data_IF_764563175883
#
_entry.id   IF_764563175883
#
_cell.length_a   1.000
_cell.length_b   1.000
_cell.length_c   1.000
_cell.angle_alpha   90.00
_cell.angle_beta   90.00
_cell.angle_gamma   90.00
#
_symmetry.space_group_name_H-M   'P 1'
#
loop_
_entity.id
_entity.type
_entity.pdbx_description
1 polymer ?
#
# COMPACT_ATOMS: atom_id res chain seq x y z
N UNK A 1 -13.43 9.59 1.24
CA UNK A 1 -13.19 8.85 2.58
C UNK A 1 -11.32 9.46 2.52
N UNK A 2 -11.18 9.67 3.72
CA UNK A 2 -9.85 10.26 4.00
C UNK A 2 -8.44 9.16 4.03
N UNK A 3 -7.50 9.42 3.63
CA UNK A 3 -6.05 8.50 3.95
C UNK A 3 -5.97 8.29 5.17
N UNK A 4 -6.36 6.72 5.15
CA UNK A 4 -6.39 5.91 6.90
C UNK A 4 -4.84 5.86 7.40
N UNK A 5 -4.06 6.47 6.53
CA UNK A 5 -2.73 5.96 6.72
C UNK A 5 -2.20 4.36 7.31
N UNK A 6 -3.14 3.56 6.72
CA UNK A 6 -3.09 2.21 6.82
C UNK A 6 -2.33 1.55 6.28
N UNK A 7 -0.78 2.09 5.05
CA UNK A 7 -0.17 1.24 4.31
C UNK A 7 0.13 0.51 3.04
N UNK A 8 -1.56 0.33 2.71
CA UNK A 8 -2.19 -0.44 1.86
C UNK A 8 -1.72 0.18 0.46
N UNK A 9 -2.10 1.17 0.11
CA UNK A 9 -0.98 1.98 -1.06
C UNK A 9 0.59 1.85 -1.40
N UNK A 10 1.25 1.43 -0.02
CA UNK A 10 2.96 1.37 -0.04
C UNK A 10 3.03 -0.33 -0.41
N UNK A 11 1.72 -1.23 -0.27
CA UNK A 11 2.30 -2.93 -0.33
C UNK A 11 1.50 -3.82 -1.51
N UNK A 12 0.94 -3.11 -1.54
CA UNK A 12 -0.49 -3.61 -2.77
C UNK A 12 0.10 -3.13 -4.23
N UNK A 13 -0.64 -2.20 -4.79
CA UNK A 13 -0.31 -1.29 -6.36
C UNK A 13 1.04 -1.84 -6.86
N UNK A 14 0.87 -1.98 -8.14
CA UNK A 14 2.25 -1.61 -9.10
C UNK A 14 1.79 0.05 -9.10
N UNK A 15 2.94 0.50 -8.63
CA UNK A 15 3.56 1.85 -8.75
C UNK A 15 4.86 2.20 -10.07
N UNK A 16 4.65 2.14 -11.05
CA UNK A 16 5.46 1.56 -12.21
C UNK A 16 6.78 3.33 -11.91
N UNK A 17 5.50 4.47 -11.67
CA UNK A 17 6.84 5.77 -11.37
C UNK A 17 7.88 6.00 -10.23
N UNK A 18 7.57 4.73 -9.41
CA UNK A 18 8.05 4.47 -8.17
C UNK A 18 9.14 3.24 -8.06
N UNK A 19 9.09 2.51 -9.28
CA UNK A 19 9.74 1.05 -9.84
C UNK A 19 9.09 0.29 -8.49
N UNK A 20 8.06 0.29 -8.28
CA UNK A 20 7.45 -0.78 -6.93
C UNK A 20 6.74 -1.73 -8.00
N UNK A 21 6.57 -2.73 -7.93
CA UNK A 21 5.85 -4.22 -8.45
C UNK A 21 4.62 -4.10 -7.52
N UNK A 22 3.58 -4.91 -8.46
CA UNK A 22 2.22 -5.41 -7.55
C UNK A 22 2.97 -6.54 -6.41
N UNK A 23 2.78 -5.68 -5.19
CA UNK A 23 2.61 -7.25 -3.60
C UNK A 23 4.14 -6.67 -3.41
N UNK A 24 5.10 -5.84 -4.38
CA UNK A 24 5.98 -5.00 -3.48
C UNK A 24 6.46 -4.15 -2.62
N UNK A 25 6.74 -4.18 -1.11
CA UNK A 25 7.05 -3.19 0.09
C UNK A 25 7.79 -2.15 -0.99
N UNK A 26 6.90 -1.10 -0.36
CA UNK A 26 7.53 0.56 -0.92
C UNK A 26 8.47 0.60 -0.19
N UNK A 27 9.53 1.29 -0.27
CA UNK A 27 10.97 1.37 -0.15
C UNK A 27 10.78 2.94 1.57
N UNK A 28 9.28 3.13 0.77
CA UNK A 28 8.83 4.73 1.74
C UNK A 28 8.10 3.68 3.52
N UNK A 29 7.68 2.65 3.11
CA UNK A 29 6.91 1.54 4.11
C UNK A 29 7.72 1.87 5.38
N UNK A 30 7.56 2.34 6.66
CA UNK A 30 8.14 2.36 7.35
C UNK A 30 7.33 0.95 8.48
N UNK A 31 8.11 0.69 9.47
CA UNK A 31 7.92 -0.68 10.22
C UNK A 31 6.35 -0.58 10.95
N UNK A 32 6.00 0.18 11.23
CA UNK A 32 4.53 0.53 11.66
C UNK A 32 3.36 0.75 10.60
N UNK A 33 3.84 0.47 9.34
CA UNK A 33 3.00 0.24 8.18
C UNK A 33 2.32 1.45 7.92
N UNK A 34 3.10 2.77 8.53
CA UNK A 34 2.75 4.12 7.75
C UNK A 34 3.56 4.72 6.46
N UNK A 35 3.33 5.70 5.69
CA UNK A 35 4.48 6.32 5.18
C UNK A 35 5.63 7.01 5.58
N UNK A 36 6.99 6.78 5.63
CA UNK A 36 7.80 7.76 5.93
C UNK A 36 7.87 9.02 5.16
N UNK A 37 7.52 8.99 4.36
CA UNK A 37 7.34 11.14 3.24
C UNK A 37 6.11 10.98 3.26
N UNK A 38 4.89 10.78 3.99
CA UNK A 38 3.39 10.89 3.87
C UNK A 38 3.17 12.45 3.34
N UNK A 39 3.91 13.93 4.11
CA UNK A 39 3.85 14.86 3.50
C UNK A 39 4.33 15.41 2.30
N UNK A 40 5.08 14.30 2.24
CA UNK A 40 6.35 14.68 0.65
C UNK A 40 5.95 13.21 -0.51
N UNK A 41 4.64 12.90 -0.19
CA UNK A 41 4.11 11.84 -1.05
C UNK A 41 4.24 12.48 -2.75
N UNK A 42 4.78 12.04 -3.38
CA UNK A 42 4.56 12.38 -4.66
C UNK A 42 3.06 11.83 -5.49
N UNK A 43 3.22 13.26 -6.24
CA UNK A 43 1.50 13.10 -7.16
C UNK A 43 0.64 11.51 -7.28
N UNK A 44 1.16 10.66 -7.47
CA UNK A 44 1.00 9.25 -8.20
C UNK A 44 0.27 8.62 -6.53
N UNK A 45 1.27 8.97 -5.64
CA UNK A 45 0.77 8.27 -4.00
C UNK A 45 -0.67 9.36 -3.16
N UNK A 46 -0.42 10.54 -3.93
CA UNK A 46 -1.67 11.58 -3.56
C UNK A 46 -2.91 11.01 -4.31
N UNK A 47 -3.01 10.94 -5.56
CA UNK A 47 -3.75 10.14 -6.38
C UNK A 47 -4.46 8.86 -6.03
N UNK A 48 -3.76 7.82 -5.11
CA UNK A 48 -4.51 6.93 -4.93
C UNK A 48 -5.76 7.31 -3.84
N UNK A 49 -6.80 6.87 -4.30
CA UNK A 49 -8.02 7.20 -3.65
C UNK A 49 -8.36 6.23 -2.29
N UNK A 50 -8.55 6.62 -1.28
CA UNK A 50 -8.91 5.70 0.02
C UNK A 50 -10.24 4.84 -0.34
N UNK A 51 -10.20 3.57 0.08
CA UNK A 51 -11.60 2.92 -0.36
C UNK A 51 -11.55 1.68 0.94
N UNK A 52 -12.17 0.50 0.80
CA UNK A 52 -12.83 -1.01 1.54
C UNK A 52 -11.25 -1.45 1.45
N UNK A 53 -10.57 -1.53 0.40
CA UNK A 53 -9.08 -2.14 0.84
C UNK A 53 -7.81 -1.59 1.65
N UNK A 54 -7.93 -0.20 2.08
CA UNK A 54 -7.33 0.00 3.26
C UNK A 54 -7.54 -0.38 4.33
N UNK A 55 -8.78 -1.33 4.84
CA UNK A 55 -9.03 -2.24 5.72
C UNK A 55 -9.52 -4.04 5.53
N UNK A 56 -9.59 -4.27 4.63
CA UNK A 56 -9.75 -5.60 3.80
C UNK A 56 -8.25 -6.23 3.99
N UNK A 57 -6.87 -5.34 3.81
CA UNK A 57 -5.45 -5.35 3.57
C UNK A 57 -4.74 -5.84 4.73
N UNK A 58 -5.34 -4.69 6.25
CA UNK A 58 -4.77 -4.12 7.51
C UNK A 58 -4.40 -5.85 8.01
N UNK A 59 -3.02 -6.10 8.19
CA UNK A 59 -2.85 -7.13 8.86
C UNK A 59 -1.69 -6.83 10.23
N UNK A 60 -1.40 -8.07 10.87
CA UNK A 60 -0.52 -7.84 11.50
C UNK A 60 1.32 -7.71 11.06
N UNK A 61 1.37 -8.33 10.23
CA UNK A 61 2.67 -8.66 9.10
C UNK A 61 2.96 -7.64 7.73
N UNK A 62 3.93 -7.77 7.13
CA UNK A 62 3.75 -7.42 5.83
C UNK A 62 2.98 -8.41 4.89
N UNK A 63 3.55 -9.51 5.22
CA UNK A 63 3.42 -10.70 4.19
C UNK A 63 1.84 -11.01 3.77
N UNK A 64 1.08 -10.87 5.48
CA UNK A 64 -0.07 -11.25 5.34
C UNK A 64 -0.45 -9.69 4.40
N UNK A 65 -0.52 -8.66 4.44
CA UNK A 65 -1.02 -7.56 4.01
C UNK A 65 -0.43 -7.84 2.56
N UNK A 66 0.52 -8.29 2.26
CA UNK A 66 0.51 -8.46 0.70
C UNK A 66 -0.08 -9.91 0.17
N UNK A 67 -0.02 -10.57 0.51
CA UNK A 67 -0.76 -12.07 0.71
C UNK A 67 -2.36 -11.54 -0.19
N UNK A 68 -2.82 -11.22 1.30
CA UNK A 68 -4.28 -10.62 1.76
C UNK A 68 -4.85 -9.79 0.21
N UNK A 69 -4.12 -8.68 -0.67
CA UNK A 69 -3.94 -8.03 -1.80
C UNK A 69 -4.12 -9.26 -2.70
N UNK A 70 -3.21 -10.07 -3.20
CA UNK A 70 -3.06 -10.97 -4.10
C UNK A 70 -3.85 -11.61 -4.23
N UNK A 71 -4.54 -12.22 -3.18
CA UNK A 71 -5.67 -13.40 -2.92
C UNK A 71 -6.80 -12.83 -3.44
N UNK A 72 -6.92 -11.42 -3.04
CA UNK A 72 -8.23 -10.54 -3.25
C UNK A 72 -8.50 -10.71 -4.59
N UNK A 73 -7.29 -10.09 -5.81
CA UNK A 73 -7.48 -9.95 -6.73
C UNK A 73 -7.11 -11.08 -7.62
N UNK A 74 -6.95 -12.55 -6.93
CA UNK A 74 -6.33 -13.39 -7.76
C UNK A 74 -4.75 -13.83 -8.53
N UNK A 75 -4.06 -12.66 -7.93
CA UNK A 75 -2.65 -12.29 -8.41
C UNK A 75 -1.43 -13.29 -7.75
N UNK A 76 -0.83 -13.78 -8.82
CA UNK A 76 0.29 -14.55 -8.35
C UNK A 76 1.04 -14.47 -7.17
#
# INVERSE_FOLDING_TARGET
MDCRRCGTCCVAPDISSLGKRVGERCRHLSETFQCGIYQERPAVCRGYRPDELCEKIAAATLEERVAGYLKLFGLP
#
